data_IF_651000324885
#
_entry.id   IF_651000324885
#
_cell.length_a   1.000
_cell.length_b   1.000
_cell.length_c   1.000
_cell.angle_alpha   90.00
_cell.angle_beta   90.00
_cell.angle_gamma   90.00
#
_symmetry.space_group_name_H-M   'P 1'
#
loop_
_entity.id
_entity.type
_entity.pdbx_description
1 polymer ?
#
# COMPACT_ATOMS: atom_id res chain seq x y z
N UNK A 1 -28.99 28.60 35.40
CA UNK A 1 -27.57 27.27 36.02
C UNK A 1 -27.95 25.82 34.62
N UNK A 2 -27.29 25.42 33.87
CA UNK A 2 -26.65 24.63 33.36
C UNK A 2 -27.70 23.80 32.43
N UNK A 3 -27.60 23.59 31.35
CA UNK A 3 -27.63 22.32 30.26
C UNK A 3 -26.81 20.84 31.15
N UNK A 4 -27.12 19.94 30.34
CA UNK A 4 -27.51 18.92 28.99
C UNK A 4 -28.62 18.45 29.02
N UNK A 5 -28.36 18.47 27.66
CA UNK A 5 -28.75 17.39 26.49
C UNK A 5 -28.29 15.77 26.72
N UNK A 6 -29.40 14.96 26.57
CA UNK A 6 -29.33 13.86 26.05
C UNK A 6 -28.76 13.47 24.92
N UNK A 7 -26.96 13.11 25.67
CA UNK A 7 -26.15 12.85 24.09
C UNK A 7 -26.52 11.18 24.44
N UNK A 8 -27.25 10.66 23.41
CA UNK A 8 -27.66 9.10 22.59
C UNK A 8 -25.83 8.88 22.58
N UNK A 9 -25.63 7.69 23.40
CA UNK A 9 -24.72 6.74 23.25
C UNK A 9 -24.86 5.89 21.54
N UNK A 10 -23.61 6.37 20.88
CA UNK A 10 -23.82 5.74 19.38
C UNK A 10 -23.03 4.57 19.61
N UNK A 11 -22.88 3.85 20.16
CA UNK A 11 -22.33 2.75 20.23
C UNK A 11 -22.49 1.90 19.11
N UNK A 12 -21.27 1.71 18.31
CA UNK A 12 -21.60 1.09 16.91
C UNK A 12 -20.49 1.95 16.22
N UNK A 13 -19.48 -0.04 15.92
CA UNK A 13 -18.73 -0.12 15.09
C UNK A 13 -16.98 0.12 14.63
N UNK A 14 -16.48 -1.03 14.62
CA UNK A 14 -14.99 -1.32 14.16
C UNK A 14 -13.96 -0.97 14.87
N UNK A 15 -13.77 -2.22 15.93
CA UNK A 15 -12.42 -2.38 16.03
C UNK A 15 -11.22 -2.68 14.20
N UNK A 16 -10.40 -1.98 14.71
CA UNK A 16 -9.36 -2.09 13.44
C UNK A 16 -8.94 -1.36 12.42
N UNK A 17 -8.86 -0.28 12.54
CA UNK A 17 -8.70 1.08 11.77
C UNK A 17 -7.15 1.43 11.78
N UNK A 18 -6.20 1.07 12.63
CA UNK A 18 -4.83 2.08 12.75
C UNK A 18 -4.73 1.69 11.11
N UNK A 19 -4.94 2.03 10.06
CA UNK A 19 -4.85 2.34 9.12
C UNK A 19 -3.38 3.14 9.60
N UNK A 20 -2.00 2.65 8.78
CA UNK A 20 -1.26 3.10 8.74
C UNK A 20 -1.09 3.85 7.42
N UNK A 21 -1.25 5.03 7.04
CA UNK A 21 -1.54 5.84 6.23
C UNK A 21 -0.34 6.04 5.41
N UNK A 22 -1.15 5.13 4.03
CA UNK A 22 -0.30 4.48 3.12
C UNK A 22 -0.76 4.93 1.86
N UNK A 23 -0.47 6.15 1.06
CA UNK A 23 -0.89 6.55 -0.18
C UNK A 23 -1.07 6.06 -1.16
N UNK A 24 -1.59 5.37 -1.83
CA UNK A 24 -1.55 4.41 -2.75
C UNK A 24 -1.95 5.48 -4.15
N UNK A 25 -1.49 5.75 -4.84
CA UNK A 25 -1.70 6.74 -5.99
C UNK A 25 -2.53 5.88 -6.85
N UNK A 26 -2.29 4.76 -7.83
CA UNK A 26 -3.33 3.87 -8.07
C UNK A 26 -4.31 3.39 -7.62
N UNK A 27 -5.33 4.36 -8.38
CA UNK A 27 -6.93 4.18 -8.08
C UNK A 27 -7.16 2.47 -8.06
N UNK A 28 -6.82 1.80 -9.09
CA UNK A 28 -6.91 0.51 -9.20
C UNK A 28 -6.32 -0.20 -8.09
N UNK A 29 -5.08 -0.14 -7.86
CA UNK A 29 -4.21 -1.09 -6.98
C UNK A 29 -4.67 -0.65 -5.10
N UNK A 30 -5.29 0.77 -5.22
CA UNK A 30 -5.86 1.16 -3.63
C UNK A 30 -7.35 0.11 -3.64
N UNK A 31 -8.19 0.25 -4.39
CA UNK A 31 -9.09 -0.99 -4.65
C UNK A 31 -8.67 -2.29 -4.39
N UNK A 32 -8.24 -2.56 -4.78
CA UNK A 32 -7.97 -3.61 -4.35
C UNK A 32 -6.86 -4.09 -3.16
N UNK A 33 -6.25 -3.47 -2.84
CA UNK A 33 -5.37 -3.36 -1.33
C UNK A 33 -6.87 -3.12 -1.03
N UNK A 34 -8.28 -2.39 -0.58
CA UNK A 34 -9.13 -1.84 0.44
C UNK A 34 -10.28 -2.97 0.27
N UNK A 35 -10.31 -3.70 -0.78
CA UNK A 35 -11.27 -5.01 -1.05
C UNK A 35 -11.32 -5.82 -1.81
N UNK A 36 -9.81 -6.35 -1.86
CA UNK A 36 -9.63 -7.63 -2.72
C UNK A 36 -10.00 -7.31 -4.13
N UNK A 37 -10.29 -6.65 -4.73
CA UNK A 37 -10.97 -6.75 -5.84
C UNK A 37 -10.27 -6.23 -7.15
N UNK A 38 -10.07 -7.71 -7.81
CA UNK A 38 -9.32 -7.64 -9.53
C UNK A 38 -9.40 -6.55 -10.45
N UNK A 39 -10.61 -5.60 -10.32
CA UNK A 39 -11.38 -5.05 -11.16
C UNK A 39 -10.46 -4.57 -12.01
N UNK A 40 -9.96 -4.61 -13.43
CA UNK A 40 -9.15 -3.46 -13.96
C UNK A 40 -7.70 -3.98 -13.85
N UNK A 41 -7.46 -5.16 -13.05
CA UNK A 41 -6.25 -5.49 -13.23
C UNK A 41 -6.42 -7.10 -13.15
N UNK A 42 -5.28 -7.78 -14.20
CA UNK A 42 -5.21 -8.71 -14.93
C UNK A 42 -4.85 -9.87 -13.59
N UNK A 43 -5.99 -10.46 -13.90
CA UNK A 43 -6.16 -11.80 -12.86
C UNK A 43 -4.55 -12.88 -12.29
N UNK A 44 -3.57 -12.65 -13.51
CA UNK A 44 -1.99 -13.57 -13.01
C UNK A 44 -1.25 -12.60 -11.74
N UNK A 45 -1.91 -10.83 -11.27
CA UNK A 45 -0.74 -10.56 -10.95
C UNK A 45 -1.48 -10.74 -9.17
N UNK A 46 -3.23 -11.43 -9.03
CA UNK A 46 -3.72 -11.37 -7.83
C UNK A 46 -2.78 -11.67 -6.85
N UNK A 47 -2.20 -12.96 -6.54
CA UNK A 47 -1.01 -13.51 -6.19
C UNK A 47 0.00 -12.68 -5.43
N UNK A 48 0.70 -11.99 -6.59
CA UNK A 48 1.55 -11.61 -6.47
C UNK A 48 1.59 -10.08 -6.27
N UNK A 49 0.72 -8.98 -5.91
CA UNK A 49 0.26 -7.98 -5.70
C UNK A 49 -0.48 -8.46 -4.17
N UNK A 50 -1.01 -9.18 -3.62
CA UNK A 50 -1.38 -9.74 -2.09
C UNK A 50 -0.15 -9.86 -1.50
N UNK A 51 0.74 -10.37 -1.83
CA UNK A 51 2.03 -10.34 -1.45
C UNK A 51 2.94 -8.91 -0.70
N UNK A 52 2.90 -8.48 -2.16
CA UNK A 52 3.34 -6.88 -2.10
C UNK A 52 2.85 -6.48 -1.06
N UNK A 53 1.54 -6.02 -0.97
CA UNK A 53 0.56 -5.01 -0.53
C UNK A 53 0.69 -5.72 1.27
N UNK A 54 0.28 -7.30 1.73
CA UNK A 54 0.74 -7.27 2.60
C UNK A 54 1.85 -6.94 3.51
N UNK A 55 3.13 -6.93 2.70
CA UNK A 55 4.41 -7.25 3.23
C UNK A 55 4.40 -5.14 3.29
N UNK A 56 3.94 -4.23 2.21
CA UNK A 56 3.79 -3.11 2.53
C UNK A 56 2.96 -2.70 3.75
N UNK A 57 1.69 -3.78 3.47
CA UNK A 57 1.09 -3.34 5.17
C UNK A 57 1.73 -3.33 6.38
N UNK A 58 2.50 -4.53 6.56
CA UNK A 58 3.67 -4.97 7.62
C UNK A 58 4.86 -4.37 8.02
N UNK A 59 5.50 -3.25 6.97
CA UNK A 59 6.74 -2.97 6.94
C UNK A 59 6.54 -1.41 7.90
N UNK A 60 7.30 -1.45 8.39
CA UNK A 60 7.87 0.07 9.29
C UNK A 60 8.61 0.76 8.54
N UNK A 61 9.76 0.36 8.11
CA UNK A 61 11.01 0.72 7.37
C UNK A 61 10.83 -0.25 5.58
N UNK A 62 12.22 0.61 4.96
CA UNK A 62 12.62 0.29 3.68
C UNK A 62 13.34 -1.21 3.75
N UNK A 63 13.91 -1.08 4.94
CA UNK A 63 14.74 -2.63 5.28
C UNK A 63 13.54 -3.99 5.45
N UNK A 64 12.60 -3.75 5.69
CA UNK A 64 11.39 -4.61 6.48
C UNK A 64 11.22 -4.93 4.56
N UNK A 65 11.07 -4.03 3.34
CA UNK A 65 11.07 -4.64 2.04
C UNK A 65 11.82 -5.39 1.72
N UNK A 66 13.49 -4.80 1.58
CA UNK A 66 14.32 -5.27 0.99
C UNK A 66 14.85 -6.72 1.81
N UNK A 67 14.84 -7.00 2.79
CA UNK A 67 15.07 -8.43 4.02
C UNK A 67 13.82 -9.22 3.07
N UNK A 68 12.75 -9.28 2.00
CA UNK A 68 12.08 -9.94 1.45
C UNK A 68 12.80 -10.14 0.11
N UNK A 69 12.85 -11.76 -0.02
CA UNK A 69 13.69 -12.07 -1.07
C UNK A 69 12.94 -12.09 -2.21
N UNK A 70 11.57 -12.42 -1.98
CA UNK A 70 10.68 -13.30 -2.74
C UNK A 70 10.21 -11.44 -3.99
N UNK A 71 10.44 -10.60 -3.14
CA UNK A 71 10.02 -9.21 -3.82
C UNK A 71 10.81 -9.00 -4.90
N UNK A 72 11.96 -9.00 -4.84
CA UNK A 72 13.34 -8.47 -5.29
C UNK A 72 12.81 -6.83 -5.30
N UNK A 73 13.11 -6.23 -4.51
CA UNK A 73 12.91 -5.00 -4.25
C UNK A 73 14.26 -4.90 -4.61
N UNK A 74 14.46 -3.31 -5.70
CA UNK A 74 15.42 -2.85 -5.77
C UNK A 74 15.41 -1.48 -5.84
N UNK A 75 16.37 -0.26 -5.70
CA UNK A 75 16.15 1.01 -5.74
C UNK A 75 16.71 1.45 -7.21
N UNK A 76 15.92 2.35 -6.99
CA UNK A 76 15.44 2.94 -8.71
C UNK A 76 16.59 3.97 -8.54
N UNK A 77 17.35 4.39 -10.26
CA UNK A 77 18.74 4.86 -10.13
C UNK A 77 17.74 6.66 -11.31
N UNK A 78 19.11 7.57 -10.94
CA UNK A 78 18.85 8.61 -11.91
C UNK A 78 17.92 9.34 -11.13
N UNK A 79 16.71 10.42 -11.94
CA UNK A 79 16.10 11.07 -11.42
C UNK A 79 14.71 10.66 -10.06
N UNK A 80 14.87 9.05 -9.89
CA UNK A 80 13.93 8.19 -9.22
C UNK A 80 14.90 7.94 -8.05
N UNK A 81 15.89 8.58 -8.18
CA UNK A 81 17.04 8.07 -6.43
C UNK A 81 16.02 8.44 -5.11
N UNK A 82 16.13 7.53 -4.36
CA UNK A 82 15.29 7.06 -3.27
C UNK A 82 13.94 6.38 -3.85
N UNK A 83 13.72 5.85 -4.55
CA UNK A 83 12.20 5.05 -5.08
C UNK A 83 12.92 3.58 -5.29
N UNK A 84 12.30 2.83 -4.94
CA UNK A 84 12.00 1.19 -4.72
C UNK A 84 11.14 0.84 -5.84
N UNK A 85 11.69 -0.37 -6.19
CA UNK A 85 10.38 -0.86 -7.50
C UNK A 85 10.77 -2.71 -7.06
N UNK A 86 9.67 -2.61 -7.33
CA UNK A 86 8.97 -4.19 -7.20
C UNK A 86 8.20 -5.31 -8.51
N UNK A 87 8.93 -6.10 -8.81
CA UNK A 87 8.35 -6.93 -9.83
C UNK A 87 7.09 -7.69 -9.50
N UNK A 88 6.17 -7.49 -10.45
CA UNK A 88 4.99 -7.65 -9.97
C UNK A 88 4.65 -8.68 -11.39
N UNK A 89 4.94 -8.60 -12.87
CA UNK A 89 4.78 -9.25 -13.74
C UNK A 89 5.66 -8.79 -14.88
N UNK A 90 6.29 -9.76 -15.53
CA UNK A 90 7.00 -8.85 -16.81
C UNK A 90 7.61 -7.49 -16.56
N UNK A 91 6.82 -6.58 -17.40
CA UNK A 91 6.98 -5.17 -17.84
C UNK A 91 6.35 -4.56 -16.44
N UNK A 92 5.50 -5.28 -15.90
CA UNK A 92 4.98 -4.38 -14.22
C UNK A 92 5.54 -4.21 -13.16
N UNK A 93 5.66 -2.98 -12.85
CA UNK A 93 6.45 -2.79 -11.44
C UNK A 93 5.59 -2.15 -10.75
N UNK A 94 5.78 -2.34 -9.48
CA UNK A 94 5.09 -1.66 -8.11
C UNK A 94 6.13 -0.97 -7.69
N UNK A 95 6.45 0.93 -7.49
CA UNK A 95 7.10 1.42 -7.11
C UNK A 95 6.48 2.42 -6.02
N UNK A 96 7.36 2.50 -5.29
CA UNK A 96 6.98 3.29 -3.92
C UNK A 96 8.36 3.62 -3.19
N UNK A 97 8.12 4.73 -2.64
CA UNK A 97 9.14 5.63 -2.01
C UNK A 97 8.20 5.83 -0.49
N UNK A 98 9.92 6.33 0.35
CA UNK A 98 8.77 7.09 1.85
C UNK A 98 9.19 8.52 2.09
N UNK A 99 8.18 8.67 2.21
CA UNK A 99 7.86 10.37 2.20
C UNK A 99 7.57 10.68 3.76
N UNK A 100 7.49 10.23 4.57
CA UNK A 100 7.07 10.15 6.40
C UNK A 100 7.48 9.27 6.56
N UNK A 101 8.04 9.00 7.78
CA UNK A 101 7.96 7.83 9.22
C UNK A 101 6.44 7.20 8.95
N UNK A 102 6.60 5.40 8.43
CA UNK A 102 5.64 5.03 8.06
C UNK A 102 4.38 5.32 7.07
N UNK A 103 4.62 6.24 6.03
CA UNK A 103 4.10 6.48 5.14
C UNK A 103 5.09 6.41 3.57
N UNK A 104 4.08 5.68 2.75
CA UNK A 104 4.35 4.97 1.45
C UNK A 104 3.61 5.73 0.42
N UNK A 105 4.40 5.72 -0.74
CA UNK A 105 4.11 6.95 -1.58
C UNK A 105 3.82 5.74 -2.67
N UNK A 106 3.26 4.54 -2.62
CA UNK A 106 2.89 3.59 -3.96
C UNK A 106 2.10 3.56 -5.07
N UNK A 107 2.74 3.19 -6.34
CA UNK A 107 2.28 3.41 -7.53
C UNK A 107 2.60 1.83 -8.13
N UNK A 108 1.60 1.60 -9.50
CA UNK A 108 1.89 0.64 -10.07
C UNK A 108 1.89 1.61 -11.81
N UNK A 109 3.42 0.97 -12.34
CA UNK A 109 3.71 0.95 -13.78
C UNK A 109 3.64 0.06 -14.82
N UNK A 110 3.56 0.31 -15.73
CA UNK A 110 4.00 -0.92 -17.22
C UNK A 110 4.83 -0.20 -17.59
N UNK A 111 5.87 -0.84 -17.72
CA UNK A 111 7.26 -0.08 -18.40
C UNK A 111 7.29 -0.75 -19.36
N UNK A 112 6.53 0.28 -20.33
CA UNK A 112 6.20 -0.48 -21.83
C UNK A 112 6.89 0.99 -22.65
#
# INVERSE_FOLDING_TARGET
>A
MRLPLHHRLRSSKTLGKEQNDKSIKHKRLKKFAETGSMAGLPAQFESRLKMILTALHTATNLQDMMDIPALRCHPLKGDRTGEYAVEVNGNWRVTFKIDEPNTFDVNLEDYH
#
